data_IF_624458429699
#
_entry.id   IF_624458429699
#
_cell.length_a   1.000
_cell.length_b   1.000
_cell.length_c   1.000
_cell.angle_alpha   90.00
_cell.angle_beta   90.00
_cell.angle_gamma   90.00
#
_symmetry.space_group_name_H-M   'P 1'
#
loop_
_entity.id
_entity.type
_entity.pdbx_description
1 polymer ?
#
# COMPACT_ATOMS: atom_id res chain seq x y z
N UNK A 1 -1.06 10.30 17.24
CA UNK A 1 -2.23 10.62 16.54
C UNK A 1 -3.57 10.68 16.80
N UNK A 2 -4.59 11.79 16.59
CA UNK A 2 -5.71 11.51 16.86
C UNK A 2 -6.64 10.70 16.01
N UNK A 3 -7.99 9.92 16.37
CA UNK A 3 -9.08 9.39 15.21
C UNK A 3 -8.40 10.19 13.95
N UNK A 4 -9.20 11.57 14.50
CA UNK A 4 -9.16 12.64 13.06
C UNK A 4 -8.15 12.51 12.13
N UNK A 5 -6.59 12.33 12.64
CA UNK A 5 -5.94 12.02 11.62
C UNK A 5 -5.80 10.63 10.56
N UNK A 6 -6.23 9.29 11.69
CA UNK A 6 -6.62 8.13 11.24
C UNK A 6 -7.47 8.31 9.57
N UNK A 7 -8.52 9.22 10.37
CA UNK A 7 -9.49 9.04 9.36
C UNK A 7 -9.17 10.06 7.90
N UNK A 8 -8.66 11.48 8.33
CA UNK A 8 -8.14 12.08 7.01
C UNK A 8 -7.21 11.46 6.29
N UNK A 9 -6.39 10.29 6.71
CA UNK A 9 -4.98 9.44 5.58
C UNK A 9 -6.11 8.60 4.89
N UNK A 10 -7.04 7.61 5.36
CA UNK A 10 -8.01 6.91 4.77
C UNK A 10 -8.51 7.71 4.18
N UNK A 11 -9.28 8.82 4.18
CA UNK A 11 -9.95 9.56 2.99
C UNK A 11 -8.79 9.97 1.71
N UNK A 12 -7.61 10.32 2.12
CA UNK A 12 -6.72 10.64 1.25
C UNK A 12 -6.19 9.06 0.11
N UNK A 13 -6.29 8.22 1.03
CA UNK A 13 -5.79 6.92 0.80
C UNK A 13 -6.96 6.27 0.01
N UNK A 14 -8.14 6.61 0.02
CA UNK A 14 -9.81 6.21 -1.18
C UNK A 14 -9.47 7.37 -2.40
N UNK A 15 -8.85 8.29 -2.17
CA UNK A 15 -8.72 9.03 -3.55
C UNK A 15 -7.53 8.46 -4.28
N UNK A 16 -6.59 8.06 -3.57
CA UNK A 16 -5.48 7.85 -4.56
C UNK A 16 -5.58 5.92 -5.10
N UNK A 17 -6.49 5.04 -4.43
CA UNK A 17 -7.27 4.40 -4.91
C UNK A 17 -7.96 3.89 -5.70
N UNK A 18 -9.19 5.59 -6.03
CA UNK A 18 -9.83 6.00 -6.99
C UNK A 18 -9.20 6.21 -8.05
N UNK A 19 -8.06 7.16 -8.05
CA UNK A 19 -7.16 7.46 -9.21
C UNK A 19 -6.22 6.15 -9.99
N UNK A 20 -6.06 5.05 -9.04
CA UNK A 20 -5.23 4.19 -9.52
C UNK A 20 -6.43 3.21 -10.30
N UNK A 21 -7.63 3.32 -9.96
CA UNK A 21 -8.34 2.29 -10.55
C UNK A 21 -8.89 2.39 -11.66
N UNK A 22 -8.73 4.16 -11.66
CA UNK A 22 -8.87 4.51 -13.20
C UNK A 22 -8.25 3.77 -14.51
N UNK A 23 -6.98 3.12 -13.77
CA UNK A 23 -5.79 2.36 -14.61
C UNK A 23 -6.16 0.96 -14.55
N UNK A 24 -6.56 0.20 -13.97
CA UNK A 24 -7.06 -0.93 -13.64
C UNK A 24 -6.72 -2.29 -14.63
N UNK A 25 -7.61 -1.48 -16.07
CA UNK A 25 -7.78 -2.46 -17.01
C UNK A 25 -6.69 -1.84 -18.12
N UNK A 26 -5.86 -1.36 -18.03
CA UNK A 26 -5.28 -0.36 -19.14
C UNK A 26 -3.85 -1.26 -19.67
N UNK A 27 -3.52 -1.09 -20.75
CA UNK A 27 -3.34 -1.93 -21.62
C UNK A 27 -1.80 -1.58 -21.48
N UNK A 28 -0.60 -2.66 -21.53
CA UNK A 28 0.45 -2.30 -21.16
C UNK A 28 1.22 -1.20 -22.09
N UNK A 29 0.76 -0.73 -22.70
CA UNK A 29 1.43 0.22 -23.85
C UNK A 29 0.93 1.76 -23.82
N UNK A 30 -0.11 1.64 -22.78
CA UNK A 30 -0.80 2.80 -22.61
C UNK A 30 0.12 2.87 -21.16
N UNK A 31 0.42 1.57 -20.36
CA UNK A 31 0.62 1.76 -18.71
C UNK A 31 2.09 2.49 -19.60
N UNK A 32 3.18 2.28 -20.03
CA UNK A 32 4.17 2.87 -20.09
C UNK A 32 3.99 3.90 -20.45
N UNK A 33 2.81 5.15 -20.89
CA UNK A 33 2.93 6.02 -21.24
C UNK A 33 2.81 7.05 -20.14
N UNK A 34 2.70 6.63 -19.14
CA UNK A 34 1.69 6.82 -17.55
C UNK A 34 2.22 5.87 -16.48
N UNK A 35 3.55 5.33 -16.79
CA UNK A 35 3.96 4.37 -15.21
C UNK A 35 4.77 5.31 -14.23
N UNK A 36 4.96 6.21 -14.46
CA UNK A 36 5.65 7.61 -13.18
C UNK A 36 4.48 7.72 -12.38
N UNK A 37 2.82 7.91 -13.10
CA UNK A 37 1.90 8.36 -12.46
C UNK A 37 1.37 7.06 -11.62
N UNK A 38 1.51 6.06 -11.87
CA UNK A 38 0.59 4.88 -11.85
C UNK A 38 2.29 4.28 -10.27
N UNK A 39 3.17 4.39 -10.17
CA UNK A 39 4.35 4.69 -9.68
C UNK A 39 4.14 5.13 -8.29
N UNK A 40 3.80 6.13 -8.58
CA UNK A 40 3.35 7.53 -7.24
C UNK A 40 2.35 6.89 -6.94
N UNK A 41 1.07 6.64 -7.48
CA UNK A 41 -0.27 6.32 -6.69
C UNK A 41 0.05 5.32 -5.53
N UNK A 42 0.72 4.06 -6.47
CA UNK A 42 1.47 2.51 -5.41
C UNK A 42 2.32 2.78 -4.62
N UNK A 43 2.97 3.96 -4.29
CA UNK A 43 4.14 4.30 -3.46
C UNK A 43 2.80 4.96 -2.56
N UNK A 44 2.24 6.10 -2.78
CA UNK A 44 1.12 7.04 -2.00
C UNK A 44 0.36 5.66 -1.21
N UNK A 45 -0.18 4.88 -1.73
CA UNK A 45 -1.13 3.88 -1.45
C UNK A 45 -0.48 2.66 -0.08
N UNK A 46 1.19 2.61 -0.61
CA UNK A 46 1.94 1.81 0.45
C UNK A 46 2.30 3.03 1.36
N UNK A 47 2.81 3.70 1.53
CA UNK A 47 3.38 4.74 2.47
C UNK A 47 2.38 5.41 3.69
N UNK A 48 0.87 5.92 2.84
CA UNK A 48 -0.26 6.23 3.70
C UNK A 48 -0.72 4.67 4.45
N UNK A 49 -0.66 3.45 4.23
CA UNK A 49 -1.09 2.52 4.75
C UNK A 49 -0.57 2.20 5.81
N UNK A 50 0.89 2.16 5.68
CA UNK A 50 2.24 2.01 6.13
C UNK A 50 2.08 2.83 7.98
N UNK A 51 1.96 4.34 7.26
CA UNK A 51 1.33 5.28 8.22
C UNK A 51 0.75 5.07 9.08
N UNK A 52 -0.82 4.09 8.57
CA UNK A 52 -1.52 4.18 9.91
C UNK A 52 -1.30 2.71 10.61
N UNK A 53 -0.84 1.96 10.08
CA UNK A 53 -0.47 0.58 10.88
C UNK A 53 0.64 0.77 11.89
N UNK A 54 1.40 1.81 11.55
CA UNK A 54 2.78 2.01 12.66
C UNK A 54 2.00 2.71 13.88
N UNK A 55 1.09 3.86 13.27
CA UNK A 55 0.25 4.61 14.38
C UNK A 55 -0.51 3.55 14.78
N UNK A 56 -1.36 2.65 14.75
CA UNK A 56 -2.08 1.87 15.83
C UNK A 56 -1.13 1.24 16.19
N UNK A 57 -0.16 0.39 15.62
CA UNK A 57 0.65 -1.15 16.68
C UNK A 57 1.44 0.17 17.24
N UNK A 58 2.10 1.42 17.64
CA UNK A 58 2.43 2.42 18.61
C UNK A 58 1.51 2.80 19.86
N UNK A 59 0.08 2.86 19.58
CA UNK A 59 -0.69 3.38 20.35
C UNK A 59 -0.85 2.13 20.86
N UNK A 60 -0.87 0.79 20.83
CA UNK A 60 -0.63 -0.11 21.56
C UNK A 60 0.46 -0.73 22.70
N UNK A 61 1.32 -0.03 22.78
CA UNK A 61 2.69 0.55 23.61
C UNK A 61 3.58 -0.83 22.86
N UNK A 62 3.12 -1.48 21.33
CA UNK A 62 4.17 -2.24 21.57
C UNK A 62 5.09 -1.61 20.08
N UNK A 63 6.57 -2.70 20.00
CA UNK A 63 8.01 -1.96 19.13
C UNK A 63 7.51 -1.74 18.40
N UNK A 64 8.03 -0.46 17.93
CA UNK A 64 7.97 -0.03 16.37
C UNK A 64 8.48 -0.92 15.31
N UNK A 65 8.38 -1.27 14.54
CA UNK A 65 8.97 -2.04 12.84
C UNK A 65 9.67 -1.81 12.65
N UNK A 66 10.66 -2.85 12.33
CA UNK A 66 12.06 -2.28 11.29
C UNK A 66 11.90 -1.61 10.25
N UNK A 67 10.75 -2.09 9.12
CA UNK A 67 10.04 -1.75 8.01
C UNK A 67 9.12 -1.96 7.77
N UNK A 68 8.46 -1.60 6.82
CA UNK A 68 7.00 -1.72 6.30
C UNK A 68 6.33 -2.80 5.97
N UNK A 69 7.17 -3.90 5.13
CA UNK A 69 7.04 -5.39 5.92
C UNK A 69 6.86 -5.78 6.95
N UNK A 70 7.77 -5.85 7.36
CA UNK A 70 7.31 -5.75 9.31
C UNK A 70 5.83 -5.49 9.97
N UNK A 71 6.05 -4.00 9.71
CA UNK A 71 4.75 -3.27 9.99
C UNK A 71 3.25 -4.20 9.36
N UNK A 72 3.09 -4.50 8.59
CA UNK A 72 1.82 -5.03 7.82
C UNK A 72 1.97 -6.73 8.37
N UNK A 73 3.07 -7.10 8.65
CA UNK A 73 3.12 -8.53 9.01
C UNK A 73 2.41 -8.54 10.44
N UNK A 74 3.23 -7.63 11.37
CA UNK A 74 2.95 -7.49 12.56
C UNK A 74 1.42 -6.81 12.76
N UNK A 75 1.03 -6.00 12.24
CA UNK A 75 -0.41 -6.10 12.10
C UNK A 75 -1.42 -6.72 11.86
N UNK A 76 -1.57 -7.77 11.32
CA UNK A 76 -1.87 -9.46 11.23
C UNK A 76 -2.41 -10.34 12.46
N UNK A 77 -0.44 -9.99 13.21
CA UNK A 77 -0.39 -10.79 14.29
C UNK A 77 -1.47 -10.21 14.97
N UNK A 78 -1.33 -8.96 15.33
CA UNK A 78 -2.45 -8.14 16.09
C UNK A 78 -3.82 -8.58 15.68
N UNK A 79 -4.27 -8.67 14.52
CA UNK A 79 -5.46 -8.70 14.62
C UNK A 79 -6.20 -7.22 13.80
N UNK A 80 -5.39 -6.14 13.72
CA UNK A 80 -5.75 -5.42 13.09
C UNK A 80 -6.02 -4.86 11.72
N UNK A 81 -5.49 -5.96 10.93
CA UNK A 81 -5.95 -6.33 9.64
C UNK A 81 -5.73 -7.97 9.74
N UNK A 82 -6.84 -8.75 8.78
CA UNK A 82 -6.49 -10.10 8.41
C UNK A 82 -5.00 -10.51 7.96
N UNK A 83 -4.86 -11.96 8.53
CA UNK A 83 -3.89 -12.31 7.99
C UNK A 83 -3.34 -12.24 6.64
N UNK A 84 -4.06 -13.24 5.62
CA UNK A 84 -4.10 -12.63 4.64
C UNK A 84 -3.75 -11.89 4.08
N UNK A 85 -4.78 -10.89 4.27
CA UNK A 85 -4.48 -9.08 3.63
C UNK A 85 -2.90 -8.56 4.39
N UNK A 86 -2.58 -8.91 5.51
CA UNK A 86 -1.12 -8.37 5.57
C UNK A 86 -0.17 -9.00 5.53
N UNK A 87 -0.37 -10.48 4.64
CA UNK A 87 0.87 -10.77 3.74
C UNK A 87 0.70 -10.52 2.63
N UNK A 88 -0.44 -10.30 2.13
CA UNK A 88 -0.30 -9.81 0.68
C UNK A 88 0.26 -8.03 -0.02
N UNK A 89 -0.14 -7.39 1.46
CA UNK A 89 0.49 -5.81 1.96
C UNK A 89 1.76 -5.86 2.28
N UNK A 90 2.31 -7.05 3.03
CA UNK A 90 3.35 -6.81 3.18
C UNK A 90 5.02 -7.12 1.72
N UNK A 91 4.22 -7.99 1.04
CA UNK A 91 4.83 -8.14 -0.41
C UNK A 91 4.41 -6.93 -1.23
N UNK A 92 3.63 -6.50 -1.26
CA UNK A 92 3.29 -4.92 -2.13
C UNK A 92 4.52 -3.91 -1.56
N UNK A 93 4.39 -4.01 -0.25
CA UNK A 93 5.29 -3.32 0.15
C UNK A 93 7.20 -3.18 -0.35
N UNK A 94 7.38 -4.63 -0.11
CA UNK A 94 8.52 -4.79 -1.20
C UNK A 94 8.72 -3.96 -2.35
N UNK A 95 7.24 -4.13 -3.15
CA UNK A 95 7.66 -3.84 -4.50
C UNK A 95 7.82 -2.15 -5.12
N UNK A 96 7.23 -1.82 -3.99
CA UNK A 96 7.45 -0.02 -3.09
C UNK A 96 9.65 0.13 -2.75
N UNK A 97 10.13 -1.30 -2.54
CA UNK A 97 11.68 -0.80 -2.44
C UNK A 97 12.13 -1.07 -3.46
N UNK A 98 11.75 -2.07 -4.91
CA UNK A 98 11.99 -1.89 -5.60
C UNK A 98 11.64 -0.69 -6.90
N UNK A 99 10.90 -0.34 -6.71
CA UNK A 99 10.17 0.62 -7.17
C UNK A 99 11.28 2.26 -6.70
N UNK A 100 12.03 2.11 -5.57
CA UNK A 100 12.56 3.42 -4.76
C UNK A 100 14.08 2.97 -4.99
N UNK A 101 14.67 1.78 -4.75
CA UNK A 101 15.75 1.66 -4.77
C UNK A 101 16.71 1.54 -6.48
N UNK A 102 16.82 2.19 -6.77
CA UNK A 102 17.78 2.57 -8.37
C UNK A 102 18.26 1.50 -8.84
N UNK A 103 18.88 0.42 -7.89
CA UNK A 103 19.90 -0.24 -8.11
C UNK A 103 19.56 -1.30 -9.09
N UNK A 104 18.50 -1.45 -9.33
CA UNK A 104 18.26 -2.67 -10.12
C UNK A 104 16.92 -1.86 -11.32
N UNK A 105 17.32 -2.12 -12.51
CA UNK A 105 16.46 -2.37 -13.49
C UNK A 105 14.80 -2.41 -12.95
N UNK A 106 13.98 -1.55 -13.19
CA UNK A 106 12.46 -1.64 -12.70
C UNK A 106 11.78 -2.73 -14.05
N UNK A 107 11.11 -3.66 -13.67
CA UNK A 107 10.41 -4.27 -14.48
C UNK A 107 8.89 -3.91 -14.20
N UNK A 108 8.95 -3.16 -15.70
CA UNK A 108 7.59 -2.73 -16.17
C UNK A 108 6.24 -3.33 -15.77
N UNK A 109 6.32 -5.14 -16.21
CA UNK A 109 5.83 -6.02 -16.22
C UNK A 109 4.68 -6.49 -15.32
N UNK A 110 5.92 -6.22 -14.04
CA UNK A 110 5.34 -6.75 -12.18
C UNK A 110 4.73 -5.78 -12.05
N UNK A 111 5.23 -4.39 -12.12
CA UNK A 111 4.40 -3.50 -11.53
C UNK A 111 3.02 -3.34 -12.60
N UNK A 112 2.87 -3.42 -14.12
CA UNK A 112 1.67 -3.51 -14.92
C UNK A 112 0.89 -4.47 -13.80
N UNK A 113 1.13 -5.58 -13.63
CA UNK A 113 0.56 -6.93 -13.55
C UNK A 113 -0.03 -6.48 -11.85
N UNK A 114 0.81 -5.60 -10.97
CA UNK A 114 0.46 -5.52 -9.63
C UNK A 114 -0.47 -4.60 -9.68
N UNK A 115 -0.84 -3.96 -10.63
CA UNK A 115 -2.19 -2.79 -10.10
C UNK A 115 -3.22 -3.41 -9.68
N UNK A 116 -4.21 -4.80 -10.23
CA UNK A 116 -5.15 -5.30 -10.32
C UNK A 116 -4.80 -6.02 -8.34
N UNK A 117 -3.73 -6.36 -8.15
CA UNK A 117 -3.43 -6.62 -6.61
C UNK A 117 -3.46 -5.70 -5.91
N UNK A 118 -2.62 -4.34 -5.96
CA UNK A 118 -2.65 -3.76 -5.15
C UNK A 118 -4.11 -2.75 -4.90
N UNK A 119 -5.68 -2.72 -6.20
CA UNK A 119 -7.03 -2.22 -6.15
C UNK A 119 -7.32 -3.37 -5.16
N UNK A 120 -7.61 -4.39 -5.25
CA UNK A 120 -7.84 -5.49 -4.30
C UNK A 120 -7.61 -5.20 -3.27
N UNK A 121 -6.57 -5.41 -2.80
CA UNK A 121 -5.69 -5.22 -1.67
C UNK A 121 -6.02 -3.87 -0.64
N UNK A 122 -5.76 -2.96 -1.40
CA UNK A 122 -6.38 -1.30 -0.59
C UNK A 122 -7.56 -1.34 -0.19
N UNK A 123 -8.30 -1.80 -1.56
CA UNK A 123 -10.03 -1.84 -1.07
C UNK A 123 -10.06 -2.63 0.32
N UNK A 124 -9.55 -3.60 0.63
CA UNK A 124 -10.01 -4.13 1.84
C UNK A 124 -9.46 -3.82 2.87
N UNK A 125 -7.94 -3.44 2.84
CA UNK A 125 -7.49 -2.23 3.99
C UNK A 125 -7.99 -1.13 4.58
N UNK A 126 -8.86 -0.56 3.51
CA UNK A 126 -9.40 0.56 3.76
C UNK A 126 -11.17 -0.08 4.32
N UNK A 127 -11.52 -0.87 4.07
CA UNK A 127 -12.80 -1.53 4.28
C UNK A 127 -12.87 -2.13 5.98
N UNK A 128 -11.56 -2.49 6.48
CA UNK A 128 -11.16 -3.37 7.63
C UNK A 128 -10.79 -2.60 8.45
N UNK A 129 -10.70 -0.89 8.41
CA UNK A 129 -9.93 0.07 9.14
C UNK A 129 -10.86 1.30 9.26
N UNK A 130 -12.23 1.11 7.93
CA UNK A 130 -13.44 2.32 8.21
C UNK A 130 -14.26 2.00 9.29
#
# INVERSE_FOLDING_TARGET
>A
MSPDVINKKLLSMTTYLNDLMAHKDISFDEFMQRHYEIERLLELLVMTASDIIFHLISAKEEPVPASYRAAFLRAGEMGIIGEELSKNLALGAGLRNILVHEYEEIDYSLVHKSIHTAVRDFTAFIKELS
#
